data_IF_525002796106
#
_entry.id   IF_525002796106
#
_cell.length_a   1.000
_cell.length_b   1.000
_cell.length_c   1.000
_cell.angle_alpha   90.00
_cell.angle_beta   90.00
_cell.angle_gamma   90.00
#
_symmetry.space_group_name_H-M   'P 1'
#
loop_
_entity.id
_entity.type
_entity.pdbx_description
1 polymer ?
#
# COMPACT_ATOMS: atom_id res chain seq x y z
N UNK A 1 -24.80 3.69 -32.25
CA UNK A 1 -24.82 3.29 -30.82
C UNK A 1 -23.35 2.28 -30.33
N UNK A 2 -23.34 1.18 -31.79
CA UNK A 2 -21.72 0.24 -31.70
C UNK A 2 -20.80 0.95 -31.07
N UNK A 3 -20.79 2.06 -32.40
CA UNK A 3 -19.30 3.22 -31.96
C UNK A 3 -19.07 3.40 -30.72
N UNK A 4 -20.07 4.20 -30.49
CA UNK A 4 -20.06 4.62 -29.03
C UNK A 4 -19.07 3.55 -27.85
N UNK A 5 -20.27 2.29 -27.94
CA UNK A 5 -19.61 1.66 -26.72
C UNK A 5 -18.13 0.97 -27.21
N UNK A 6 -17.48 1.23 -29.01
CA UNK A 6 -16.40 0.48 -28.93
C UNK A 6 -15.09 1.67 -28.24
N UNK A 7 -15.98 3.01 -28.55
CA UNK A 7 -15.00 4.07 -27.83
C UNK A 7 -15.03 3.75 -26.27
N UNK A 8 -15.92 4.12 -25.35
CA UNK A 8 -16.02 3.55 -24.10
C UNK A 8 -15.32 2.03 -23.93
N UNK A 9 -15.08 1.11 -24.80
CA UNK A 9 -14.29 0.04 -23.93
C UNK A 9 -12.40 0.53 -24.26
N UNK A 10 -12.21 1.56 -24.89
CA UNK A 10 -10.95 1.90 -25.13
C UNK A 10 -10.56 2.85 -24.41
N UNK A 11 -11.19 3.28 -23.36
CA UNK A 11 -11.60 4.50 -22.13
C UNK A 11 -10.98 3.52 -20.35
N UNK A 12 -11.10 2.20 -21.09
CA UNK A 12 -11.09 1.22 -19.88
C UNK A 12 -9.50 1.08 -20.30
N UNK A 13 -8.29 1.79 -21.02
CA UNK A 13 -7.45 1.15 -20.69
C UNK A 13 -6.60 0.98 -19.28
N UNK A 14 -5.80 0.19 -18.84
CA UNK A 14 -5.59 -0.04 -17.40
C UNK A 14 -4.61 1.41 -17.34
N UNK A 15 -5.20 1.81 -16.43
CA UNK A 15 -4.39 3.37 -15.35
C UNK A 15 -2.96 2.25 -15.25
N UNK A 16 -2.02 2.17 -15.97
CA UNK A 16 -0.65 1.08 -15.27
C UNK A 16 -0.07 2.27 -14.06
N UNK A 17 -0.54 1.12 -12.67
CA UNK A 17 -0.28 2.41 -11.55
C UNK A 17 0.98 2.34 -11.42
N UNK A 18 1.31 3.71 -11.71
CA UNK A 18 2.72 4.08 -11.48
C UNK A 18 3.36 3.86 -9.25
N UNK A 19 4.01 3.10 -9.12
CA UNK A 19 4.16 2.28 -7.86
C UNK A 19 4.91 3.50 -7.39
N UNK A 20 4.37 3.69 -6.08
CA UNK A 20 5.33 4.59 -5.14
C UNK A 20 6.68 4.14 -4.14
N UNK A 21 7.65 4.22 -4.00
CA UNK A 21 8.43 4.02 -3.40
C UNK A 21 9.58 4.58 -2.33
N UNK A 22 9.68 4.06 -1.23
CA UNK A 22 10.30 4.73 -0.03
C UNK A 22 10.98 3.96 0.73
N UNK A 23 12.49 4.03 0.33
CA UNK A 23 13.50 3.47 1.19
C UNK A 23 13.09 3.87 2.35
N UNK A 24 13.53 3.06 3.43
CA UNK A 24 13.04 2.88 4.95
C UNK A 24 14.07 2.47 5.46
N UNK A 25 14.48 2.83 6.58
CA UNK A 25 15.39 2.69 7.71
C UNK A 25 14.83 1.90 9.13
N UNK A 26 15.13 1.07 9.86
CA UNK A 26 14.89 1.01 11.35
C UNK A 26 15.91 1.30 12.19
N UNK A 27 15.28 2.20 12.99
CA UNK A 27 16.36 2.46 14.81
C UNK A 27 15.63 2.29 16.32
N UNK A 28 16.57 1.77 16.55
CA UNK A 28 16.41 1.43 18.02
C UNK A 28 15.69 2.54 18.88
N UNK A 29 14.62 2.76 19.06
CA UNK A 29 14.25 3.68 20.23
C UNK A 29 14.71 3.91 21.28
N UNK A 30 15.50 3.14 21.90
CA UNK A 30 15.89 2.62 23.26
C UNK A 30 17.50 2.96 23.45
N UNK A 31 18.35 3.11 22.68
CA UNK A 31 19.76 2.46 22.21
C UNK A 31 20.68 3.32 23.19
N UNK A 32 20.76 3.07 24.47
CA UNK A 32 21.32 3.23 25.56
C UNK A 32 22.68 2.45 25.91
N UNK A 33 22.52 1.16 25.51
CA UNK A 33 23.07 0.20 25.79
C UNK A 33 23.82 -0.71 24.69
N UNK A 34 24.97 -0.78 23.87
CA UNK A 34 25.49 -1.47 22.77
C UNK A 34 25.04 -2.68 23.12
N UNK A 35 24.81 -3.05 22.06
CA UNK A 35 24.67 -4.75 22.25
C UNK A 35 25.63 -5.96 22.43
N UNK A 36 26.90 -4.95 22.43
CA UNK A 36 28.55 -5.08 22.49
C UNK A 36 28.75 -5.01 24.29
N UNK A 37 27.88 -4.75 25.04
CA UNK A 37 27.82 -4.46 26.53
C UNK A 37 27.56 -5.96 27.14
N UNK A 38 28.14 -6.13 28.13
CA UNK A 38 28.30 -7.46 29.29
C UNK A 38 26.54 -7.09 29.93
N UNK A 39 26.37 -6.25 29.75
CA UNK A 39 25.15 -5.59 30.58
C UNK A 39 24.13 -5.89 29.82
N UNK A 40 24.15 -6.24 28.49
CA UNK A 40 22.80 -5.87 27.31
C UNK A 40 22.64 -7.28 27.99
N UNK A 41 21.36 -7.21 28.40
CA UNK A 41 20.66 -8.55 28.84
C UNK A 41 19.46 -8.65 28.24
N UNK A 42 18.38 -9.70 28.17
CA UNK A 42 17.39 -10.02 27.63
C UNK A 42 16.34 -8.57 28.16
N UNK A 43 15.97 -8.18 28.71
CA UNK A 43 15.23 -6.88 29.02
C UNK A 43 15.35 -5.59 27.86
N UNK A 44 16.76 -5.15 27.94
CA UNK A 44 17.42 -4.33 26.71
C UNK A 44 16.76 -4.59 25.18
N UNK A 45 17.39 -6.24 25.11
CA UNK A 45 16.93 -6.85 23.76
C UNK A 45 15.48 -6.92 23.45
N UNK A 46 15.02 -7.12 24.29
CA UNK A 46 13.25 -7.15 23.91
C UNK A 46 12.66 -5.70 23.84
N UNK A 47 13.03 -4.95 24.72
CA UNK A 47 12.54 -3.48 24.60
C UNK A 47 13.45 -2.98 23.59
N UNK A 48 14.10 -2.66 22.77
CA UNK A 48 14.93 -2.52 21.55
C UNK A 48 14.04 -3.11 20.33
N UNK A 49 13.53 -4.66 20.48
CA UNK A 49 13.35 -4.96 19.06
C UNK A 49 11.57 -4.72 19.59
N UNK A 50 11.02 -4.80 20.46
CA UNK A 50 9.88 -4.85 20.64
C UNK A 50 8.69 -3.89 19.63
N UNK A 51 9.77 -2.34 19.33
CA UNK A 51 9.13 -1.56 18.83
C UNK A 51 9.88 -0.92 17.92
N UNK A 52 10.45 -1.34 16.44
CA UNK A 52 11.21 -0.68 15.98
C UNK A 52 10.69 -0.50 14.57
N UNK A 53 9.84 0.88 14.55
CA UNK A 53 9.39 1.19 13.32
C UNK A 53 10.05 1.40 12.14
N UNK A 54 9.85 1.36 10.97
CA UNK A 54 10.67 1.93 10.12
C UNK A 54 10.37 3.37 9.27
N UNK A 55 11.16 3.90 8.92
CA UNK A 55 11.02 5.56 8.98
C UNK A 55 11.52 6.08 7.58
N UNK A 56 11.02 6.80 6.94
CA UNK A 56 11.12 6.75 5.54
C UNK A 56 11.16 8.57 5.62
N UNK A 57 11.07 9.35 4.57
CA UNK A 57 11.36 10.32 4.22
C UNK A 57 11.00 10.86 3.05
N UNK A 58 9.48 11.79 3.35
CA UNK A 58 8.82 12.32 2.39
C UNK A 58 9.13 14.39 2.14
N UNK A 59 9.45 14.67 0.92
CA UNK A 59 9.50 16.11 0.80
C UNK A 59 8.41 16.54 0.21
N UNK A 60 8.11 17.38 1.02
CA UNK A 60 6.41 18.22 1.25
C UNK A 60 6.76 19.75 0.80
N UNK A 61 5.70 20.43 -0.10
CA UNK A 61 5.52 21.48 0.22
C UNK A 61 6.61 22.55 -1.35
N UNK A 62 5.82 23.48 -1.85
CA UNK A 62 7.07 24.14 -3.23
C UNK A 62 8.63 24.54 -2.82
N UNK A 63 8.70 24.48 -1.15
CA UNK A 63 10.34 24.39 -0.86
C UNK A 63 11.05 22.64 -0.57
N UNK A 64 9.79 21.82 -1.02
CA UNK A 64 10.65 20.80 -1.38
C UNK A 64 11.05 20.55 0.78
N UNK A 65 10.63 20.66 2.18
CA UNK A 65 10.96 20.40 2.73
C UNK A 65 10.50 18.76 2.90
N UNK A 66 11.74 18.49 4.03
CA UNK A 66 11.74 16.64 3.90
C UNK A 66 11.62 16.70 5.48
N UNK A 67 10.26 15.99 5.75
CA UNK A 67 9.79 15.17 6.65
C UNK A 67 9.70 14.30 7.16
N UNK A 68 10.19 13.80 7.89
CA UNK A 68 10.30 12.05 8.48
C UNK A 68 9.17 11.08 8.80
N UNK A 69 8.91 10.58 8.32
CA UNK A 69 7.71 9.65 8.47
C UNK A 69 8.11 8.40 9.39
N UNK A 70 7.61 7.78 10.53
CA UNK A 70 6.86 6.24 10.82
C UNK A 70 6.40 5.60 10.24
N UNK A 71 6.42 4.48 9.70
CA UNK A 71 5.18 3.39 9.17
C UNK A 71 4.98 2.45 10.22
N UNK A 72 3.45 2.51 10.81
CA UNK A 72 3.19 1.88 12.00
C UNK A 72 1.92 1.33 11.51
N UNK A 73 2.15 0.09 12.56
CA UNK A 73 0.67 -1.03 12.44
C UNK A 73 -0.18 -0.19 13.56
N UNK A 74 0.36 0.65 14.02
CA UNK A 74 -0.28 0.41 15.63
C UNK A 74 -1.51 2.30 15.27
N UNK A 75 -1.39 2.78 13.94
CA UNK A 75 -1.67 4.20 13.54
C UNK A 75 -2.59 3.79 12.33
N UNK A 76 -3.73 4.47 12.00
CA UNK A 76 -4.27 4.12 10.68
C UNK A 76 -4.38 5.88 9.74
N UNK A 77 -3.73 6.89 10.11
CA UNK A 77 -3.51 7.66 9.42
C UNK A 77 -2.09 8.21 8.73
N UNK A 78 -2.43 9.34 7.92
CA UNK A 78 -1.47 10.09 7.05
C UNK A 78 -1.33 11.35 7.76
N UNK A 79 -0.34 11.61 8.73
CA UNK A 79 -0.47 12.84 9.73
C UNK A 79 1.26 13.56 9.82
N UNK A 80 1.27 14.63 9.79
CA UNK A 80 2.29 15.28 10.04
C UNK A 80 1.96 16.62 11.40
N UNK A 81 2.97 16.29 12.42
CA UNK A 81 2.90 16.96 13.70
C UNK A 81 3.69 16.18 14.98
N UNK A 82 3.37 17.28 16.19
CA UNK A 82 4.26 16.40 17.22
C UNK A 82 3.35 14.97 17.56
N UNK A 83 4.11 14.30 17.49
CA UNK A 83 3.55 12.64 17.15
C UNK A 83 4.57 12.29 18.89
N UNK A 84 3.79 11.52 19.62
CA UNK A 84 4.27 11.30 21.26
C UNK A 84 5.60 9.96 20.75
N UNK A 85 5.02 9.44 20.00
CA UNK A 85 6.36 8.35 19.63
C UNK A 85 7.64 8.92 18.72
N UNK A 86 7.55 10.33 18.23
CA UNK A 86 8.84 11.30 17.36
C UNK A 86 9.32 11.74 18.86
N UNK A 87 9.19 12.27 19.61
CA UNK A 87 9.49 13.29 20.58
C UNK A 87 10.59 12.22 21.21
N UNK A 88 10.50 11.16 21.52
CA UNK A 88 11.87 10.87 21.96
C UNK A 88 13.29 10.18 21.36
N UNK A 89 12.82 10.29 20.25
CA UNK A 89 13.90 10.20 19.28
C UNK A 89 14.21 10.74 18.13
N UNK A 90 15.41 11.89 18.13
CA UNK A 90 16.12 12.53 17.94
C UNK A 90 16.15 12.48 16.09
N UNK A 91 16.28 11.48 15.92
CA UNK A 91 16.31 10.16 14.65
C UNK A 91 15.09 10.73 13.75
N UNK A 92 13.98 10.77 14.01
CA UNK A 92 12.46 10.84 13.00
C UNK A 92 12.11 12.43 13.17
N UNK A 93 12.61 13.49 14.27
CA UNK A 93 12.12 15.10 14.00
C UNK A 93 12.91 15.85 13.09
N UNK A 94 12.02 15.96 12.36
CA UNK A 94 12.29 16.91 11.17
C UNK A 94 11.40 18.54 11.41
N UNK A 95 11.73 19.24 10.62
CA UNK A 95 10.93 20.49 10.60
C UNK A 95 10.18 21.17 9.19
N UNK A 96 8.87 21.07 9.75
CA UNK A 96 7.55 21.80 8.43
C UNK A 96 7.35 23.10 8.65
N UNK A 97 7.67 23.84 7.68
CA UNK A 97 7.13 25.35 8.08
C UNK A 97 6.08 25.47 6.66
N UNK A 98 4.73 25.46 6.80
CA UNK A 98 3.72 25.42 5.88
C UNK A 98 3.79 26.89 5.35
N UNK A 99 4.36 28.05 6.10
CA UNK A 99 4.58 29.51 4.99
C UNK A 99 5.72 29.10 4.30
N UNK A 100 6.55 28.68 4.27
CA UNK A 100 7.24 28.39 3.07
C UNK A 100 6.81 27.75 1.79
N UNK A 101 5.65 27.14 1.84
CA UNK A 101 4.79 26.21 0.70
C UNK A 101 3.83 27.57 0.27
N UNK A 102 3.99 27.83 -1.34
CA UNK A 102 2.97 28.50 -1.83
C UNK A 102 2.00 27.38 -2.49
N UNK A 103 1.72 26.45 -2.46
CA UNK A 103 0.74 25.28 -2.39
C UNK A 103 -0.19 24.81 -1.36
N UNK A 104 0.73 24.86 -0.34
CA UNK A 104 -0.30 24.37 0.69
C UNK A 104 -1.16 25.32 0.93
N UNK A 105 -2.45 24.36 1.39
CA UNK A 105 -4.34 24.53 1.51
C UNK A 105 -4.68 23.66 2.69
N UNK A 106 -5.56 24.78 3.64
CA UNK A 106 -6.52 23.80 4.11
C UNK A 106 -7.69 23.31 3.41
N UNK A 107 -7.91 22.20 3.70
CA UNK A 107 -8.91 21.63 2.86
C UNK A 107 -10.42 21.29 3.46
N UNK A 108 -10.20 21.44 4.78
CA UNK A 108 -11.35 21.49 5.82
C UNK A 108 -11.38 22.57 7.13
N UNK A 109 -12.14 23.04 7.36
CA UNK A 109 -12.21 23.83 8.66
C UNK A 109 -12.59 22.77 9.57
N UNK A 110 -11.99 21.59 10.01
CA UNK A 110 -12.42 20.72 11.14
C UNK A 110 -11.10 21.16 12.37
N UNK A 111 -11.47 21.03 13.33
CA UNK A 111 -10.71 20.68 14.51
C UNK A 111 -10.93 19.84 15.10
N UNK A 112 -10.24 18.52 14.81
CA UNK A 112 -11.06 16.90 15.68
C UNK A 112 -9.58 17.05 16.59
N UNK A 113 -10.45 16.64 17.88
CA UNK A 113 -9.20 15.92 18.76
C UNK A 113 -8.83 14.25 18.42
N UNK A 114 -7.71 14.12 18.08
CA UNK A 114 -7.39 12.90 18.16
C UNK A 114 -5.92 12.58 19.31
N UNK A 115 -6.50 11.23 19.59
CA UNK A 115 -5.31 10.57 20.95
C UNK A 115 -3.93 10.84 20.34
N UNK A 116 -3.20 10.97 19.25
CA UNK A 116 -1.97 11.35 19.07
C UNK A 116 -1.85 12.93 18.77
N UNK A 117 -2.33 13.63 18.17
CA UNK A 117 -2.35 14.95 18.25
C UNK A 117 -3.22 15.46 18.33
N UNK A 118 -3.27 16.53 19.69
CA UNK A 118 -4.33 17.61 20.24
C UNK A 118 -5.15 18.21 19.60
N UNK A 119 -4.76 18.91 18.83
CA UNK A 119 -5.46 19.52 17.30
C UNK A 119 -4.99 19.50 15.88
N UNK A 120 -5.78 19.34 15.18
CA UNK A 120 -5.08 19.40 13.59
C UNK A 120 -6.17 19.43 12.92
N UNK A 121 -5.45 20.06 11.59
CA UNK A 121 -6.41 20.26 9.88
C UNK A 121 -6.24 19.74 9.33
N UNK A 122 -7.03 19.25 8.24
CA UNK A 122 -6.56 18.62 6.96
C UNK A 122 -6.28 19.44 5.96
N UNK A 123 -5.35 19.27 5.37
CA UNK A 123 -4.50 20.15 4.68
C UNK A 123 -4.17 19.32 3.17
N UNK A 124 -3.65 19.88 2.30
CA UNK A 124 -2.99 19.30 1.36
C UNK A 124 -1.92 20.14 0.46
N UNK A 125 -0.73 19.71 0.37
CA UNK A 125 0.49 20.40 -0.53
C UNK A 125 0.94 19.63 -1.51
N UNK A 126 1.78 20.26 -2.09
CA UNK A 126 2.63 19.26 -3.15
C UNK A 126 4.01 18.38 -2.15
N UNK A 127 4.06 16.97 -2.83
CA UNK A 127 5.28 16.08 -2.44
C UNK A 127 5.79 15.39 -3.47
N UNK A 128 7.15 15.57 -3.01
CA UNK A 128 7.98 14.30 -4.13
C UNK A 128 8.35 12.86 -3.75
N UNK A 129 7.67 11.95 -4.54
CA UNK A 129 8.61 10.06 -4.64
C UNK A 129 8.95 9.75 -5.44
N UNK A 130 9.48 8.54 -5.12
CA UNK A 130 10.11 7.75 -6.17
C UNK A 130 9.02 7.14 -6.67
N UNK A 131 9.15 6.70 -8.06
CA UNK A 131 8.39 5.96 -8.85
C UNK A 131 8.65 5.36 -9.51
N UNK A 132 10.23 5.21 -9.89
CA UNK A 132 10.88 4.32 -11.03
C UNK A 132 11.72 3.40 -10.10
N UNK A 133 11.36 1.79 -10.22
CA UNK A 133 11.92 1.22 -8.80
C UNK A 133 13.63 0.98 -9.69
N UNK A 134 13.87 1.17 -10.41
CA UNK A 134 15.30 1.33 -11.24
C UNK A 134 16.30 2.19 -11.16
N UNK A 135 15.48 3.25 -10.76
CA UNK A 135 16.38 4.24 -10.58
C UNK A 135 15.56 5.22 -9.43
N UNK A 136 16.20 4.96 -7.80
CA UNK A 136 15.58 5.22 -6.89
C UNK A 136 15.94 6.85 -6.58
N UNK A 137 17.10 7.82 -7.59
CA UNK A 137 16.91 9.17 -7.57
C UNK A 137 15.95 9.54 -8.11
N UNK A 138 15.44 9.12 -9.17
CA UNK A 138 14.69 9.62 -10.23
C UNK A 138 13.19 9.64 -9.27
N UNK A 139 13.02 11.23 -8.95
CA UNK A 139 11.23 11.26 -8.11
C UNK A 139 10.73 12.25 -9.06
N UNK A 140 8.95 11.82 -8.78
CA UNK A 140 8.59 12.84 -9.47
C UNK A 140 7.57 13.59 -8.69
N UNK A 141 6.90 14.67 -9.14
CA UNK A 141 6.63 15.95 -8.27
C UNK A 141 4.80 15.75 -7.93
N UNK A 142 4.02 15.49 -7.33
CA UNK A 142 2.46 15.22 -7.43
C UNK A 142 1.69 16.31 -6.34
N UNK A 143 0.95 17.32 -7.02
CA UNK A 143 0.30 17.98 -6.76
C UNK A 143 -1.04 17.86 -5.63
N UNK A 144 -1.63 18.46 -4.56
CA UNK A 144 -2.71 18.27 -3.59
C UNK A 144 -2.52 17.57 -2.93
N UNK A 145 -1.96 16.57 -2.58
CA UNK A 145 -1.74 15.41 -1.77
C UNK A 145 -2.18 15.88 -0.39
N UNK A 146 -3.61 15.16 0.42
CA UNK A 146 -4.00 15.37 1.78
C UNK A 146 -3.42 14.62 2.68
N UNK A 147 -3.10 15.59 4.12
CA UNK A 147 -2.60 15.26 5.00
C UNK A 147 -3.22 16.00 6.19
N UNK A 148 -3.21 15.16 7.68
CA UNK A 148 -3.43 15.62 8.91
C UNK A 148 -2.56 16.12 9.55
N UNK A 149 -2.38 17.71 9.53
CA UNK A 149 -1.66 18.23 10.18
C UNK A 149 -1.85 19.25 11.62
N UNK A 150 -0.97 18.47 12.45
CA UNK A 150 -1.52 19.05 13.88
C UNK A 150 -1.01 20.08 13.93
N UNK A 151 -1.44 21.21 15.29
CA UNK A 151 -1.51 22.31 15.54
C UNK A 151 -0.05 22.88 16.10
N UNK A 152 0.84 22.04 16.19
CA UNK A 152 1.94 22.25 17.07
C UNK A 152 2.88 22.11 16.21
N UNK A 153 3.23 22.91 14.95
CA UNK A 153 3.81 22.36 13.99
C UNK A 153 5.03 23.62 13.93
N UNK A 154 5.12 24.52 15.19
CA UNK A 154 6.64 25.54 15.02
C UNK A 154 7.71 24.91 15.80
N UNK A 155 7.65 23.43 16.10
CA UNK A 155 8.88 22.68 17.13
C UNK A 155 8.79 21.25 16.07
N UNK A 156 9.85 20.65 16.76
CA UNK A 156 10.47 19.80 15.80
C UNK A 156 9.24 18.62 15.76
N UNK A 157 9.03 18.54 14.78
CA UNK A 157 7.83 17.46 14.27
C UNK A 157 8.39 16.06 13.73
N UNK A 158 7.20 15.23 13.72
CA UNK A 158 7.72 14.12 12.52
C UNK A 158 5.97 13.81 11.86
N UNK A 159 6.20 12.59 10.50
CA UNK A 159 5.11 12.12 10.40
C UNK A 159 5.08 10.75 11.07
N UNK A 160 3.53 10.11 10.67
CA UNK A 160 2.93 9.19 11.26
C UNK A 160 2.36 8.29 9.43
N UNK A 161 2.68 7.50 8.97
CA UNK A 161 1.89 6.75 8.46
C UNK A 161 1.26 5.40 8.81
N UNK A 162 0.06 5.95 8.91
CA UNK A 162 -0.88 4.38 9.64
C UNK A 162 -0.91 3.37 8.78
N UNK A 163 -0.41 2.28 9.46
CA UNK A 163 -1.17 0.77 8.01
C UNK A 163 -2.02 0.17 8.56
N UNK A 164 -2.91 0.69 10.14
CA UNK A 164 -3.56 0.00 10.72
C UNK A 164 -5.40 -0.35 9.77
N UNK A 165 -5.64 -1.28 9.99
CA UNK A 165 -7.23 -1.95 8.63
C UNK A 165 -7.84 -0.90 10.14
N UNK A 166 -9.05 0.12 9.04
CA UNK A 166 -10.01 0.87 9.78
C UNK A 166 -10.67 0.04 9.54
N UNK A 167 -11.33 -0.68 10.28
CA UNK A 167 -12.82 -0.98 10.19
C UNK A 167 -14.10 -0.36 10.87
N UNK A 168 -13.45 0.65 11.82
CA UNK A 168 -14.20 1.09 12.50
C UNK A 168 -14.30 3.06 12.10
N UNK A 169 -14.81 3.23 11.43
CA UNK A 169 -15.10 4.90 11.00
C UNK A 169 -14.91 5.76 12.32
N UNK A 170 -15.03 5.51 13.14
CA UNK A 170 -15.22 5.84 14.68
C UNK A 170 -13.77 6.94 15.18
N UNK A 171 -12.68 6.51 14.45
CA UNK A 171 -11.42 6.79 15.27
C UNK A 171 -10.99 7.53 13.60
N UNK A 172 -11.00 7.02 12.84
CA UNK A 172 -10.04 7.55 11.33
C UNK A 172 -10.77 8.25 10.59
N UNK A 173 -12.50 8.75 10.53
CA UNK A 173 -12.82 8.96 9.77
C UNK A 173 -13.35 10.76 9.42
N UNK A 174 -11.80 11.45 9.87
CA UNK A 174 -11.56 12.83 9.35
C UNK A 174 -10.33 12.72 8.97
N UNK A 175 -9.35 11.95 8.91
CA UNK A 175 -7.96 11.86 8.72
C UNK A 175 -7.74 10.75 7.41
N UNK A 176 -7.60 11.15 6.27
CA UNK A 176 -7.26 10.59 5.33
C UNK A 176 -5.91 9.51 5.58
N UNK A 177 -6.19 8.09 5.06
CA UNK A 177 -4.77 7.54 5.34
C UNK A 177 -4.27 8.14 3.85
N UNK A 178 -2.76 7.04 3.90
CA UNK A 178 -2.04 7.60 2.92
C UNK A 178 -2.59 6.76 1.65
N UNK A 179 -3.26 5.97 1.74
CA UNK A 179 -3.81 5.04 0.44
C UNK A 179 -5.12 6.19 -0.38
N UNK A 180 -5.74 6.60 0.61
CA UNK A 180 -6.81 7.10 0.17
C UNK A 180 -6.39 8.90 -0.47
N UNK A 181 -5.82 9.23 0.49
CA UNK A 181 -4.67 10.37 -0.29
C UNK A 181 -4.48 10.11 -1.80
N UNK A 182 -3.44 9.70 -1.80
CA UNK A 182 -3.28 9.35 -3.09
C UNK A 182 -3.94 8.94 -4.01
N UNK A 183 -4.82 7.52 -3.84
CA UNK A 183 -5.98 7.58 -4.81
C UNK A 183 -6.69 8.74 -4.93
N UNK A 184 -7.42 9.98 -4.10
CA UNK A 184 -7.94 10.67 -4.62
C UNK A 184 -7.05 11.79 -5.31
N UNK A 185 -5.68 12.05 -4.69
CA UNK A 185 -4.83 12.45 -5.98
C UNK A 185 -4.23 12.36 -7.36
N UNK A 186 -4.91 10.86 -7.92
CA UNK A 186 -5.11 10.36 -8.98
C UNK A 186 -3.71 9.84 -9.04
N UNK A 187 -2.71 9.68 -8.02
CA UNK A 187 -1.51 9.04 -8.00
C UNK A 187 -1.37 7.42 -8.06
N UNK A 188 -2.36 7.68 -7.33
CA UNK A 188 -2.44 5.44 -7.65
C UNK A 188 -3.51 4.95 -7.92
N UNK A 189 -3.77 3.83 -8.86
CA UNK A 189 -4.70 2.96 -9.07
C UNK A 189 -5.37 2.14 -7.97
N UNK A 190 -4.81 1.85 -7.31
CA UNK A 190 -4.91 0.66 -6.39
C UNK A 190 -4.13 0.52 -5.04
N UNK A 191 -4.48 0.38 -4.19
CA UNK A 191 -4.25 0.77 -2.31
C UNK A 191 -3.82 -0.71 -1.84
N UNK A 192 -2.91 -0.98 -2.57
CA UNK A 192 -2.08 -2.25 -2.31
C UNK A 192 -0.54 -1.90 -1.90
N UNK A 193 0.08 -2.72 -0.41
CA UNK A 193 1.16 -1.99 -0.50
C UNK A 193 2.51 -3.30 -0.45
N UNK A 194 3.15 -3.03 -0.18
CA UNK A 194 4.03 -3.81 0.41
C UNK A 194 5.31 -3.65 1.24
N UNK A 195 6.21 -4.30 1.94
CA UNK A 195 7.25 -4.28 2.61
C UNK A 195 8.25 -4.89 2.14
N UNK A 196 9.69 -4.89 1.51
CA UNK A 196 10.62 -5.73 0.98
C UNK A 196 11.44 -5.26 1.71
N UNK A 197 12.26 -6.07 2.72
CA UNK A 197 13.28 -5.99 3.54
C UNK A 197 14.84 -6.36 2.47
N UNK A 198 15.88 -5.16 2.26
CA UNK A 198 16.73 -5.58 1.92
C UNK A 198 18.15 -5.59 2.45
N UNK A 199 17.90 -5.21 3.83
CA UNK A 199 18.69 -6.02 5.11
C UNK A 199 17.91 -6.01 5.67
N UNK A 200 18.59 -6.49 7.63
CA UNK A 200 17.25 -6.55 8.62
C UNK A 200 17.38 -5.30 9.14
N UNK A 201 18.03 -4.18 8.79
CA UNK A 201 17.24 -2.20 9.43
C UNK A 201 16.89 -1.86 7.97
N UNK A 202 16.86 -1.94 7.05
CA UNK A 202 16.84 -1.13 5.82
C UNK A 202 16.02 -1.97 4.49
N UNK A 203 15.12 -1.47 3.67
CA UNK A 203 14.02 -1.67 2.91
C UNK A 203 13.57 -0.63 2.26
N UNK A 204 12.86 -0.98 1.57
CA UNK A 204 11.30 -0.76 0.95
C UNK A 204 10.22 -1.03 1.25
N UNK A 205 9.63 0.13 1.66
CA UNK A 205 8.07 0.67 1.03
C UNK A 205 7.08 1.00 -0.01
N UNK A 206 6.50 0.16 -0.82
CA UNK A 206 6.08 -0.13 -1.66
C UNK A 206 4.65 0.47 -2.01
N UNK A 207 4.24 1.57 -2.42
CA UNK A 207 2.92 1.63 -2.33
C UNK A 207 2.17 1.36 -3.58
N UNK A 208 1.14 0.71 -4.43
CA UNK A 208 0.62 -0.01 -5.77
C UNK A 208 1.67 -0.47 -6.64
N UNK A 209 2.32 -1.45 -5.81
CA UNK A 209 3.65 -2.37 -6.46
C UNK A 209 3.08 -2.70 -7.56
N UNK A 210 3.89 -2.70 -8.84
CA UNK A 210 3.31 -3.34 -10.00
C UNK A 210 4.08 -4.75 -9.45
N UNK A 211 4.02 -5.91 -9.24
CA UNK A 211 4.61 -7.31 -8.97
C UNK A 211 5.50 -7.76 -10.36
N UNK A 212 4.82 -7.57 -11.77
CA UNK A 212 5.44 -8.17 -12.52
C UNK A 212 6.78 -7.34 -13.08
N UNK A 213 7.20 -5.88 -12.57
CA UNK A 213 8.56 -5.01 -12.44
C UNK A 213 9.16 -5.67 -11.27
N UNK A 214 8.51 -6.04 -10.63
CA UNK A 214 9.32 -5.91 -9.20
C UNK A 214 9.87 -7.43 -8.84
N UNK A 215 9.10 -8.88 -9.08
CA UNK A 215 9.60 -10.13 -8.68
C UNK A 215 9.90 -10.39 -10.38
N UNK A 216 11.21 -10.87 -10.64
CA UNK A 216 11.83 -11.52 -11.29
C UNK A 216 11.34 -12.93 -12.13
N UNK A 217 10.38 -12.78 -13.18
CA UNK A 217 9.69 -13.96 -13.64
C UNK A 217 8.82 -14.20 -13.02
N UNK A 218 7.79 -13.21 -12.19
CA UNK A 218 6.86 -13.40 -11.79
C UNK A 218 5.75 -14.38 -12.45
N UNK A 219 5.08 -14.84 -12.11
CA UNK A 219 3.72 -15.70 -12.58
C UNK A 219 2.59 -15.57 -11.46
N UNK A 220 1.45 -15.07 -11.49
CA UNK A 220 0.16 -14.23 -11.01
C UNK A 220 -0.28 -15.90 -10.45
N UNK A 221 -0.29 -16.63 -10.99
CA UNK A 221 -0.70 -18.09 -10.32
C UNK A 221 0.09 -18.52 -9.10
N UNK A 222 0.84 -17.58 -9.18
CA UNK A 222 2.42 -18.55 -7.76
C UNK A 222 1.36 -17.35 -6.41
N UNK A 223 0.57 -16.24 -6.75
CA UNK A 223 0.32 -14.99 -5.73
C UNK A 223 -1.23 -15.78 -5.24
N UNK A 224 -1.19 -16.51 -4.15
CA UNK A 224 -2.10 -16.54 -3.18
C UNK A 224 -2.81 -15.32 -2.53
N UNK A 225 -4.12 -15.50 -2.71
CA UNK A 225 -4.73 -14.11 -1.79
C UNK A 225 -5.83 -14.59 -1.28
N UNK A 226 -5.70 -14.21 -0.01
CA UNK A 226 -6.86 -14.24 1.34
C UNK A 226 -7.59 -12.71 1.50
N UNK A 227 -8.83 -13.22 2.28
CA UNK A 227 -9.29 -12.20 3.04
C UNK A 227 -8.93 -12.37 4.02
N UNK A 228 -8.42 -10.87 5.00
CA UNK A 228 -8.02 -10.62 6.32
C UNK A 228 -9.11 -11.03 7.31
N UNK A 229 -8.85 -11.73 8.12
CA UNK A 229 -10.17 -11.70 9.56
C UNK A 229 -10.99 -10.72 9.87
N UNK A 230 -12.18 -10.66 9.72
CA UNK A 230 -12.77 -9.39 10.25
C UNK A 230 -13.34 -9.73 11.27
N UNK A 231 -12.93 -10.80 12.24
CA UNK A 231 -13.90 -11.39 13.39
C UNK A 231 -13.05 -10.43 14.88
N UNK A 232 -12.25 -9.77 14.95
CA UNK A 232 -11.58 -9.42 15.78
C UNK A 232 -10.72 -8.34 16.08
N UNK A 233 -11.88 -7.21 16.76
CA UNK A 233 -11.72 -5.54 16.95
C UNK A 233 -10.91 -5.03 15.81
N UNK A 234 -10.65 -5.35 14.52
CA UNK A 234 -11.07 -4.99 13.28
C UNK A 234 -9.81 -3.73 13.01
N UNK A 235 -8.37 -3.63 13.50
CA UNK A 235 -7.55 -3.08 13.49
C UNK A 235 -6.32 -3.52 12.79
N UNK A 236 -6.07 -4.93 13.17
CA UNK A 236 -5.06 -5.36 12.81
C UNK A 236 -4.95 -6.54 11.28
N UNK A 237 -4.22 -6.49 10.74
CA UNK A 237 -4.18 -7.11 9.48
C UNK A 237 -3.66 -8.89 10.01
N UNK A 238 -4.86 -9.60 9.85
CA UNK A 238 -4.78 -10.78 10.42
C UNK A 238 -5.26 -12.06 9.82
N UNK A 239 -4.26 -12.92 9.87
CA UNK A 239 -4.52 -14.33 9.08
C UNK A 239 -4.73 -15.38 10.50
N UNK A 240 -4.81 -16.22 9.76
CA UNK A 240 -4.75 -17.90 10.31
C UNK A 240 -3.89 -19.27 10.29
N UNK A 241 -3.13 -19.58 11.17
CA UNK A 241 -2.77 -20.34 11.41
C UNK A 241 -3.12 -21.81 11.62
N UNK A 242 -3.15 -22.86 10.77
CA UNK A 242 -3.99 -23.80 10.69
C UNK A 242 -3.17 -25.22 11.33
N UNK A 243 -1.89 -24.84 11.30
CA UNK A 243 -0.48 -25.99 11.84
C UNK A 243 0.84 -25.30 12.28
N UNK A 244 0.85 -25.93 13.48
CA UNK A 244 2.42 -25.43 13.81
C UNK A 244 2.96 -26.83 14.54
N UNK A 245 4.21 -26.77 13.78
CA UNK A 245 5.07 -28.39 13.49
C UNK A 245 6.41 -27.69 13.85
N UNK A 246 7.12 -28.73 14.60
CA UNK A 246 8.73 -28.68 14.94
C UNK A 246 9.00 -29.91 14.22
N UNK A 247 10.23 -29.33 13.42
CA UNK A 247 11.50 -30.96 12.63
C UNK A 247 11.68 -31.86 13.93
N UNK A 248 11.15 -33.04 13.80
CA UNK A 248 11.54 -34.32 14.33
C UNK A 248 10.31 -34.51 15.88
N UNK A 249 9.25 -34.02 15.10
CA UNK A 249 7.78 -33.94 15.77
C UNK A 249 6.49 -33.98 14.43
N UNK A 250 6.46 -35.51 15.40
CA UNK A 250 5.19 -35.88 13.98
C UNK A 250 3.41 -35.72 14.30
N UNK A 251 3.79 -35.13 15.28
CA UNK A 251 2.47 -34.15 15.49
C UNK A 251 2.41 -32.71 15.36
N UNK A 252 1.33 -31.92 15.24
CA UNK A 252 1.10 -30.44 15.50
C UNK A 252 0.95 -29.95 16.91
N UNK A 253 1.96 -29.56 16.80
CA UNK A 253 1.99 -28.44 18.43
C UNK A 253 0.58 -28.08 18.57
N UNK A 254 -0.09 -26.99 18.05
CA UNK A 254 -1.42 -26.34 18.09
C UNK A 254 -2.59 -27.38 18.42
N UNK A 255 -3.35 -27.16 19.16
CA UNK A 255 -4.43 -28.22 19.30
C UNK A 255 -5.16 -27.56 18.59
N UNK A 256 -5.12 -25.91 18.44
CA UNK A 256 -7.17 -25.49 17.11
C UNK A 256 -6.29 -24.69 16.08
N UNK A 257 -6.93 -23.95 15.31
CA UNK A 257 -6.35 -23.23 14.36
C UNK A 257 -6.30 -21.54 15.39
N UNK A 258 -5.23 -20.91 15.25
CA UNK A 258 -5.07 -19.96 16.07
C UNK A 258 -4.53 -18.38 15.07
N UNK A 259 -5.43 -17.47 15.70
CA UNK A 259 -4.87 -16.53 14.88
C UNK A 259 -3.34 -15.61 14.33
N UNK A 260 -2.43 -15.06 13.43
CA UNK A 260 -1.54 -14.83 13.42
C UNK A 260 -1.79 -12.64 12.81
N UNK A 261 -0.93 -12.16 13.52
CA UNK A 261 -1.28 -10.51 13.54
C UNK A 261 -0.15 -10.50 12.61
N UNK A 262 -0.54 -9.40 11.58
CA UNK A 262 0.90 -8.64 10.99
C UNK A 262 1.29 -7.34 12.14
N UNK A 263 2.49 -7.23 12.36
CA UNK A 263 3.13 -6.36 12.96
C UNK A 263 4.62 -6.35 12.37
N UNK A 264 4.55 -5.10 11.69
CA UNK A 264 5.93 -4.40 11.10
C UNK A 264 6.95 -3.55 11.99
N UNK A 265 6.47 -3.32 13.34
CA UNK A 265 7.00 -2.91 14.32
C UNK A 265 7.86 -3.27 14.82
N UNK A 266 7.40 -4.95 15.16
CA UNK A 266 8.01 -5.51 16.03
C UNK A 266 9.23 -6.77 15.25
N UNK A 267 10.07 -6.64 15.62
CA UNK A 267 11.35 -6.93 14.81
C UNK A 267 12.16 -8.45 16.02
N UNK A 268 10.69 -8.73 16.51
CA UNK A 268 10.34 -10.37 17.10
C UNK A 268 8.87 -11.21 16.50
N UNK A 269 8.87 -12.34 16.99
CA UNK A 269 8.05 -13.47 16.30
C UNK A 269 7.19 -13.23 17.60
N UNK A 270 5.84 -13.41 18.11
CA UNK A 270 4.88 -13.31 19.51
C UNK A 270 4.47 -14.75 19.27
N UNK A 271 4.62 -15.70 19.79
CA UNK A 271 4.30 -17.06 19.51
C UNK A 271 2.77 -17.13 20.45
N UNK A 272 2.11 -18.15 20.41
CA UNK A 272 1.63 -19.24 21.21
C UNK A 272 2.04 -19.71 22.61
N UNK A 273 0.55 -20.21 23.23
CA UNK A 273 1.17 -20.93 24.31
C UNK A 273 1.74 -22.20 24.30
N UNK A 274 0.54 -22.42 23.13
CA UNK A 274 1.12 -24.56 22.58
C UNK A 274 2.53 -24.53 22.35
N UNK A 275 3.04 -23.71 21.64
CA UNK A 275 4.44 -23.70 21.34
C UNK A 275 4.85 -23.16 22.19
N UNK A 276 5.02 -22.32 22.99
CA UNK A 276 5.77 -21.97 24.31
C UNK A 276 6.08 -23.33 25.34
N UNK A 277 4.90 -23.90 25.76
CA UNK A 277 5.28 -25.04 26.86
C UNK A 277 5.77 -26.44 25.74
N UNK A 278 5.80 -26.73 24.29
CA UNK A 278 6.47 -27.63 23.78
C UNK A 278 7.92 -26.93 23.69
N UNK A 279 8.68 -25.58 23.38
CA UNK A 279 9.71 -25.57 23.04
C UNK A 279 10.71 -25.36 24.24
N UNK A 280 10.25 -25.23 25.12
CA UNK A 280 10.52 -24.71 26.71
C UNK A 280 10.56 -26.11 27.36
N UNK A 281 9.62 -27.14 26.92
CA UNK A 281 9.82 -28.40 28.10
C UNK A 281 10.67 -29.53 27.09
N UNK A 282 10.88 -29.24 25.58
CA UNK A 282 11.09 -30.12 24.76
C UNK A 282 12.89 -29.63 24.74
N UNK A 283 12.71 -28.64 23.92
CA UNK A 283 14.31 -27.85 24.17
C UNK A 283 14.95 -27.14 24.70
N UNK A 284 14.22 -25.91 25.17
CA UNK A 284 15.07 -25.64 26.67
C UNK A 284 15.53 -25.88 27.49
N UNK A 285 14.72 -27.31 28.41
CA UNK A 285 14.29 -27.66 29.60
C UNK A 285 15.97 -27.68 29.92
N UNK A 286 16.70 -28.76 29.72
CA UNK A 286 18.19 -29.41 30.09
C UNK A 286 19.51 -27.83 29.86
N UNK A 287 19.34 -26.75 29.37
CA UNK A 287 19.52 -25.61 29.24
C UNK A 287 19.15 -24.93 29.98
N UNK A 288 17.83 -24.67 30.53
CA UNK A 288 17.89 -24.37 31.51
C UNK A 288 17.80 -24.52 33.06
N UNK A 289 17.77 -25.74 33.32
CA UNK A 289 17.97 -26.69 34.31
C UNK A 289 19.22 -26.48 34.94
N UNK A 290 20.38 -26.41 33.83
CA UNK A 290 21.94 -26.28 34.00
C UNK A 290 22.58 -24.82 33.91
N UNK A 291 21.48 -23.80 33.95
CA UNK A 291 21.60 -22.52 33.90
C UNK A 291 22.35 -21.99 32.96
N UNK A 292 22.40 -22.39 31.86
CA UNK A 292 23.22 -21.75 30.30
C UNK A 292 21.98 -21.37 29.95
N UNK A 293 20.79 -21.86 29.83
CA UNK A 293 19.79 -20.39 29.39
C UNK A 293 19.07 -20.23 30.46
N UNK A 294 18.25 -18.74 30.56
CA UNK A 294 17.42 -18.09 31.58
C UNK A 294 16.21 -17.74 30.47
N UNK A 295 14.78 -18.39 31.25
CA UNK A 295 13.58 -18.11 30.74
C UNK A 295 13.07 -16.88 31.82
N UNK A 296 12.70 -15.66 31.67
CA UNK A 296 12.23 -14.43 31.91
C UNK A 296 11.38 -13.35 31.85
N UNK A 297 10.70 -13.46 32.65
CA UNK A 297 9.25 -12.15 32.39
C UNK A 297 9.34 -10.93 32.22
N UNK A 298 9.19 -10.28 31.09
CA UNK A 298 10.24 -8.75 30.76
C UNK A 298 8.34 -8.07 31.01
N UNK A 299 8.77 -6.72 31.21
CA UNK A 299 7.61 -5.97 31.12
C UNK A 299 7.58 -5.40 30.05
N UNK A 300 6.93 -5.08 29.50
CA UNK A 300 6.77 -4.09 28.07
C UNK A 300 5.33 -3.63 28.16
N UNK A 301 5.46 -2.11 28.94
CA UNK A 301 4.19 -1.69 29.43
C UNK A 301 3.10 -1.48 28.16
N UNK A 302 1.52 -1.87 27.95
CA UNK A 302 1.28 -2.42 29.24
C UNK A 302 1.07 -4.01 29.22
N UNK A 303 1.91 -4.95 28.67
CA UNK A 303 2.25 -6.01 28.65
C UNK A 303 3.53 -6.92 29.36
N UNK A 304 3.10 -8.05 29.60
CA UNK A 304 4.16 -9.31 30.28
C UNK A 304 4.32 -9.91 29.20
N UNK A 305 5.83 -10.21 29.15
CA UNK A 305 6.28 -11.27 27.69
C UNK A 305 7.09 -12.11 28.66
N UNK A 306 7.49 -13.17 28.40
CA UNK A 306 8.77 -14.30 28.88
C UNK A 306 9.23 -14.31 27.83
N UNK A 307 10.71 -14.22 27.54
CA UNK A 307 11.99 -14.58 26.47
C UNK A 307 12.98 -15.18 27.55
N UNK A 308 13.63 -16.01 26.19
CA UNK A 308 14.94 -16.59 26.57
C UNK A 308 16.50 -16.20 25.94
N UNK A 309 16.98 -15.78 27.07
CA UNK A 309 18.48 -16.04 27.22
C UNK A 309 19.43 -16.71 27.23
N UNK A 310 20.37 -16.89 26.21
CA UNK A 310 21.53 -17.61 26.71
C UNK A 310 22.73 -17.39 26.67
N UNK A 311 23.64 -18.02 27.69
CA UNK A 311 24.94 -17.63 27.49
C UNK A 311 26.27 -18.19 26.47
N UNK A 312 26.55 -17.17 25.69
CA UNK A 312 27.11 -17.57 24.45
C UNK A 312 28.34 -18.52 24.67
N UNK A 313 28.94 -18.51 25.85
CA UNK A 313 30.18 -19.14 26.24
C UNK A 313 30.00 -20.92 26.08
N UNK A 314 28.18 -20.81 26.49
CA UNK A 314 28.16 -22.05 27.06
C UNK A 314 26.60 -22.89 26.08
N UNK A 315 26.78 -22.02 25.82
CA UNK A 315 25.45 -22.41 24.46
C UNK A 315 25.76 -21.44 23.22
N UNK A 316 26.41 -22.34 22.17
CA UNK A 316 27.13 -21.66 20.80
C UNK A 316 26.16 -22.75 19.74
N UNK A 317 26.75 -22.36 18.21
CA UNK A 317 26.44 -22.30 16.99
C UNK A 317 25.90 -23.46 16.97
N UNK A 318 26.48 -24.32 17.50
CA UNK A 318 25.95 -25.84 17.14
C UNK A 318 25.21 -26.45 17.88
N UNK A 319 24.72 -26.25 19.21
CA UNK A 319 23.64 -25.99 19.70
C UNK A 319 22.16 -25.27 19.04
N UNK A 320 22.62 -24.50 18.75
CA UNK A 320 21.50 -23.38 17.64
C UNK A 320 21.03 -24.38 16.75
N UNK A 321 21.83 -24.64 16.05
CA UNK A 321 21.66 -25.67 14.74
C UNK A 321 20.85 -26.78 14.56
N UNK A 322 21.33 -27.26 16.50
CA UNK A 322 20.47 -28.50 16.43
C UNK A 322 18.88 -28.72 16.97
N UNK A 323 18.60 -26.59 17.18
CA UNK A 323 17.34 -26.29 17.10
C UNK A 323 16.46 -26.55 15.91
N UNK A 324 15.00 -27.25 16.32
CA UNK A 324 14.19 -27.80 15.62
C UNK A 324 13.87 -26.60 14.40
N UNK A 325 13.35 -27.25 13.06
CA UNK A 325 13.05 -26.01 12.11
C UNK A 325 11.19 -25.45 13.08
N UNK A 326 10.81 -24.57 12.78
CA UNK A 326 9.35 -23.99 12.95
C UNK A 326 8.97 -24.16 11.70
N UNK A 327 7.95 -24.84 11.68
CA UNK A 327 6.92 -25.01 10.14
C UNK A 327 5.71 -24.02 10.86
N UNK A 328 5.01 -23.42 9.92
CA UNK A 328 3.61 -22.89 10.46
C UNK A 328 2.80 -23.09 8.94
N UNK A 329 2.00 -23.57 8.75
CA UNK A 329 0.82 -23.69 8.08
C UNK A 329 -0.40 -22.65 7.87
N UNK A 330 -0.36 -21.76 7.03
CA UNK A 330 -1.47 -20.75 7.13
C UNK A 330 -2.51 -21.52 6.53
N UNK A 331 -3.90 -21.11 6.99
CA UNK A 331 -5.49 -21.69 6.19
C UNK A 331 -5.64 -20.42 5.00
N UNK A 332 -5.32 -21.75 3.95
CA UNK A 332 -5.64 -21.08 2.91
C UNK A 332 -4.27 -21.10 1.69
N UNK A 333 -3.10 -20.99 2.44
CA UNK A 333 -1.78 -20.97 1.66
C UNK A 333 -1.37 -22.59 2.21
N UNK A 334 -1.14 -22.92 0.54
CA UNK A 334 -0.93 -24.45 0.18
C UNK A 334 0.90 -24.20 0.66
N UNK A 335 1.48 -23.56 1.44
CA UNK A 335 2.71 -23.24 1.59
C UNK A 335 3.26 -23.60 3.10
N UNK A 336 4.20 -24.18 3.63
CA UNK A 336 4.24 -23.98 4.61
C UNK A 336 5.76 -23.40 5.09
N UNK A 337 5.49 -22.14 6.06
CA UNK A 337 6.42 -21.10 6.41
C UNK A 337 7.55 -21.59 7.23
N UNK A 338 8.69 -22.08 6.88
CA UNK A 338 9.52 -22.79 7.84
C UNK A 338 10.85 -21.53 8.22
N UNK A 339 11.20 -21.33 9.72
CA UNK A 339 12.21 -20.31 10.15
C UNK A 339 12.93 -21.63 11.09
N UNK A 340 14.50 -21.07 10.50
CA UNK A 340 15.57 -22.44 11.06
C UNK A 340 16.32 -21.43 12.16
N UNK A 341 17.09 -21.85 12.76
CA UNK A 341 17.73 -21.32 13.65
C UNK A 341 18.18 -20.02 13.61
N UNK A 342 18.56 -19.68 12.39
CA UNK A 342 19.19 -18.11 11.62
C UNK A 342 18.42 -17.34 11.30
N UNK A 343 17.03 -17.54 11.49
CA UNK A 343 15.65 -16.85 11.49
C UNK A 343 15.40 -16.65 13.28
N UNK A 344 15.62 -17.35 14.50
CA UNK A 344 14.79 -17.90 15.30
C UNK A 344 16.13 -16.85 16.45
N UNK A 345 17.20 -17.03 16.17
CA UNK A 345 18.26 -17.16 17.32
C UNK A 345 18.86 -15.54 16.59
N UNK A 346 19.21 -14.61 17.60
CA UNK A 346 20.20 -13.33 17.83
C UNK A 346 20.94 -13.41 18.56
N UNK A 347 22.20 -13.38 17.59
CA UNK A 347 23.56 -13.66 18.12
C UNK A 347 24.21 -12.07 18.66
N UNK A 348 24.96 -11.84 20.18
CA UNK A 348 25.55 -10.78 20.33
C UNK A 348 26.83 -11.32 20.46
N UNK A 349 27.64 -10.01 21.39
CA UNK A 349 28.96 -10.71 21.87
C UNK A 349 29.11 -11.43 22.91
N UNK A 350 28.23 -11.41 23.80
CA UNK A 350 28.38 -12.03 24.93
C UNK A 350 27.13 -13.08 25.17
N UNK A 351 26.18 -12.93 24.60
CA UNK A 351 24.33 -13.50 24.16
C UNK A 351 23.76 -13.69 23.87
N UNK A 352 23.11 -14.86 23.30
CA UNK A 352 22.11 -15.47 22.19
C UNK A 352 21.16 -15.26 23.15
N UNK A 353 20.14 -14.58 21.91
CA UNK A 353 19.17 -14.30 22.48
C UNK A 353 17.70 -15.40 21.45
N UNK A 354 16.64 -15.80 21.95
CA UNK A 354 15.86 -16.49 21.24
C UNK A 354 14.59 -15.49 20.52
N UNK A 355 14.37 -15.68 19.27
CA UNK A 355 13.75 -13.86 18.77
C UNK A 355 12.37 -13.95 18.95
N UNK A 356 11.44 -15.39 19.64
CA UNK A 356 9.97 -15.60 19.81
C UNK A 356 9.90 -15.09 21.37
N UNK A 357 9.18 -14.05 21.41
CA UNK A 357 8.26 -13.65 23.03
C UNK A 357 6.75 -14.50 23.10
N UNK A 358 6.91 -14.61 24.37
CA UNK A 358 5.42 -15.18 24.52
C UNK A 358 4.82 -14.19 25.48
N UNK A 359 3.41 -13.65 24.95
CA UNK A 359 2.71 -12.36 26.01
C UNK A 359 2.16 -13.26 27.30
N UNK A 360 2.39 -12.94 28.17
CA UNK A 360 1.37 -13.97 29.22
C UNK A 360 0.16 -13.43 29.62
N UNK A 361 -0.93 -12.55 28.97
CA UNK A 361 -2.18 -12.87 29.01
C UNK A 361 -3.10 -13.21 27.73
N UNK A 362 -2.02 -12.89 26.61
CA UNK A 362 -2.97 -13.22 25.62
C UNK A 362 -2.21 -14.60 24.71
N UNK A 363 -2.98 -15.54 24.90
CA UNK A 363 -1.68 -16.81 25.11
C UNK A 363 -2.75 -17.46 23.71
N UNK A 364 -3.23 -17.14 23.11
CA UNK A 364 -4.62 -17.99 21.56
C UNK A 364 -4.25 -17.25 20.59
N UNK A 365 -2.56 -16.52 19.81
CA UNK A 365 -1.96 -15.74 18.62
C UNK A 365 -0.89 -15.47 18.20
N UNK A 366 -0.64 -15.58 17.58
CA UNK A 366 0.89 -15.44 17.12
C UNK A 366 1.04 -13.81 16.48
N UNK A 367 2.19 -13.24 16.48
CA UNK A 367 2.68 -12.04 16.01
C UNK A 367 3.67 -11.74 15.15
N UNK A 368 3.59 -11.27 13.78
CA UNK A 368 4.52 -11.60 12.84
C UNK A 368 5.19 -10.47 12.35
N UNK A 369 6.33 -10.36 13.45
CA UNK A 369 7.15 -9.22 12.87
C UNK A 369 7.74 -9.57 12.22
N UNK A 370 8.79 -8.73 11.80
CA UNK A 370 9.79 -8.79 10.88
C UNK A 370 10.54 -9.78 10.60
N UNK A 371 10.92 -10.88 11.61
CA UNK A 371 11.70 -11.64 11.00
C UNK A 371 10.77 -12.95 10.12
N UNK A 372 9.33 -12.58 10.27
CA UNK A 372 8.14 -13.23 9.19
C UNK A 372 8.35 -12.43 7.83
N UNK A 373 7.83 -11.12 7.87
CA UNK A 373 8.32 -10.08 6.79
C UNK A 373 9.39 -10.25 6.64
N UNK A 374 10.36 -10.36 6.20
CA UNK A 374 11.99 -10.62 5.91
C UNK A 374 12.01 -11.41 5.29
N UNK A 375 11.65 -13.06 5.65
CA UNK A 375 11.94 -14.00 4.88
C UNK A 375 10.49 -14.20 3.56
N UNK A 376 9.10 -13.75 4.31
CA UNK A 376 7.75 -13.85 3.58
C UNK A 376 7.24 -12.77 3.71
N UNK A 377 7.57 -11.68 2.36
CA UNK A 377 6.66 -10.42 2.33
C UNK A 377 5.04 -10.63 1.80
N UNK A 378 4.83 -9.79 2.64
CA UNK A 378 3.38 -9.99 2.28
C UNK A 378 2.86 -8.74 1.52
N UNK A 379 1.61 -9.17 0.44
CA UNK A 379 1.33 -7.68 -0.38
C UNK A 379 0.11 -8.07 0.34
N UNK A 380 -0.25 -6.46 0.93
CA UNK A 380 -1.22 -6.10 1.52
C UNK A 380 -2.17 -5.23 0.57
N UNK A 381 -3.62 -5.68 0.57
CA UNK A 381 -4.57 -4.15 -0.31
C UNK A 381 -5.56 -3.97 0.35
N UNK A 382 -5.39 -2.70 0.90
CA UNK A 382 -6.56 -1.90 1.73
C UNK A 382 -8.05 -1.82 1.61
N UNK A 383 -7.76 -1.76 -0.01
CA UNK A 383 -9.70 -1.50 -0.54
C UNK A 383 -10.28 -2.68 -0.19
N UNK A 384 -9.47 -3.61 -1.10
CA UNK A 384 -10.25 -5.28 -0.70
C UNK A 384 -10.40 -5.72 0.71
N UNK A 385 -8.76 -5.45 1.68
CA UNK A 385 -8.65 -6.20 2.55
C UNK A 385 -8.58 -7.50 2.66
N UNK A 386 -7.44 -7.78 1.79
CA UNK A 386 -7.32 -9.13 1.58
C UNK A 386 -5.33 -8.99 1.83
N UNK A 387 -4.91 -10.02 2.22
CA UNK A 387 -3.49 -10.17 2.33
C UNK A 387 -2.65 -11.17 0.94
N UNK A 388 -1.40 -11.13 -0.01
CA UNK A 388 -1.51 -11.84 -0.47
C UNK A 388 -0.10 -12.18 -0.31
N UNK A 389 0.40 -13.45 -0.83
CA UNK A 389 1.93 -14.00 -0.37
C UNK A 389 2.22 -14.53 -1.84
N UNK A 390 2.96 -14.47 -2.27
CA UNK A 390 3.74 -15.25 -3.59
C UNK A 390 4.80 -16.19 -3.04
N UNK A 391 4.58 -17.29 -3.58
CA UNK A 391 4.93 -18.91 -2.87
C UNK A 391 6.22 -19.17 -3.48
N UNK A 392 7.46 -18.30 -4.07
CA UNK A 392 8.44 -18.18 -4.43
C UNK A 392 9.44 -17.54 -4.07
N UNK A 393 10.64 -17.46 -4.53
CA UNK A 393 11.78 -16.60 -4.06
C UNK A 393 11.80 -15.59 -4.41
N UNK A 394 11.63 -14.41 -3.78
CA UNK A 394 11.60 -13.33 -3.94
C UNK A 394 12.97 -12.46 -4.64
N UNK A 395 13.33 -12.51 -6.11
CA UNK A 395 14.24 -12.14 -6.36
C UNK A 395 13.71 -10.83 -7.23
N UNK A 396 14.33 -9.80 -6.41
CA UNK A 396 13.76 -8.70 -6.70
C UNK A 396 14.82 -8.02 -8.08
N UNK A 397 14.42 -7.85 -9.26
CA UNK A 397 14.98 -7.24 -10.25
C UNK A 397 15.19 -6.08 -10.58
N UNK A 398 16.45 -6.03 -9.77
CA UNK A 398 17.02 -4.61 -10.06
C UNK A 398 17.36 -4.15 -11.01
N UNK A 399 17.69 -5.01 -12.75
CA UNK A 399 18.63 -4.15 -13.73
C UNK A 399 17.87 -4.86 -14.24
N UNK A 400 16.35 -4.70 -14.95
CA UNK A 400 15.95 -4.79 -15.96
C UNK A 400 15.94 -3.14 -16.85
N UNK A 401 16.91 -2.83 -17.34
CA UNK A 401 16.79 -2.08 -18.51
C UNK A 401 15.77 -1.81 -19.22
N UNK A 402 14.36 -1.02 -19.18
CA UNK A 402 13.62 -1.29 -20.26
C UNK A 402 13.81 -0.80 -21.51
N UNK A 403 14.54 -1.75 -21.90
CA UNK A 403 15.14 -1.59 -23.56
C UNK A 403 13.35 -1.34 -24.27
N UNK A 404 12.12 -2.07 -23.51
CA UNK A 404 10.65 -1.25 -24.78
C UNK A 404 10.49 -0.29 -23.74
N UNK A 405 10.43 0.37 -23.15
CA UNK A 405 9.22 1.09 -22.52
C UNK A 405 8.89 2.53 -23.23
N UNK A 406 9.74 2.78 -24.50
CA UNK A 406 10.09 3.75 -25.31
C UNK A 406 9.13 3.40 -26.95
N UNK A 407 9.59 2.27 -27.01
CA UNK A 407 9.13 1.55 -28.54
C UNK A 407 7.17 1.52 -28.08
N UNK A 408 6.66 0.74 -27.23
CA UNK A 408 5.25 0.33 -26.81
C UNK A 408 4.30 1.60 -26.68
N UNK A 409 5.37 2.90 -26.28
CA UNK A 409 4.30 4.24 -26.11
C UNK A 409 4.01 4.66 -27.70
N UNK A 410 5.26 4.56 -28.75
CA UNK A 410 4.85 5.18 -29.89
C UNK A 410 4.38 4.63 -30.83
N UNK A 411 4.32 2.60 -30.24
CA UNK A 411 3.35 1.78 -31.15
C UNK A 411 1.98 1.98 -31.57
N UNK A 412 1.58 2.41 -30.04
CA UNK A 412 -0.08 2.72 -29.14
C UNK A 412 -0.19 3.99 -29.89
N UNK A 413 0.84 5.29 -30.23
CA UNK A 413 0.54 6.19 -30.54
C UNK A 413 0.02 6.47 -31.88
N UNK A 414 1.27 5.33 -32.65
CA UNK A 414 1.19 5.54 -34.36
C UNK A 414 -0.42 4.58 -34.86
N UNK A 415 -0.53 3.85 -33.98
CA UNK A 415 -1.80 3.06 -33.90
C UNK A 415 -3.12 3.42 -33.81
N UNK A 416 -2.84 4.59 -32.81
CA UNK A 416 -4.48 5.75 -32.73
C UNK A 416 -4.23 6.81 -33.74
N UNK A 417 -3.24 7.01 -34.20
CA UNK A 417 -3.12 8.28 -35.32
C UNK A 417 -3.40 7.70 -36.94
N UNK A 418 -3.23 6.42 -37.13
CA UNK A 418 -3.62 5.68 -38.11
C UNK A 418 -5.38 5.23 -38.06
N UNK A 419 -5.79 4.86 -37.01
CA UNK A 419 -7.24 4.34 -36.38
C UNK A 419 -7.88 6.08 -37.22
N UNK A 420 -7.30 7.00 -36.66
CA UNK A 420 -8.04 8.20 -36.78
C UNK A 420 -7.90 9.06 -38.50
N UNK A 421 -6.89 8.56 -38.57
CA UNK A 421 -7.13 8.48 -40.45
C UNK A 421 -7.64 7.74 -41.19
N UNK A 422 -7.57 6.48 -40.60
CA UNK A 422 -8.91 5.51 -41.40
C UNK A 422 -10.20 6.06 -41.41
N UNK A 423 -10.35 6.81 -40.12
CA UNK A 423 -11.96 7.30 -39.82
C UNK A 423 -12.55 8.34 -40.87
N UNK A 424 -11.05 9.34 -41.16
CA UNK A 424 -11.18 10.57 -41.92
C UNK A 424 -11.72 10.26 -43.40
N UNK A 425 -10.76 9.37 -43.54
CA UNK A 425 -10.83 8.71 -44.64
C UNK A 425 -12.06 7.83 -45.39
N UNK A 426 -12.80 6.97 -44.29
CA UNK A 426 -14.46 6.86 -44.58
C UNK A 426 -15.63 7.92 -44.25
N UNK A 427 -15.36 8.67 -43.44
CA UNK A 427 -15.93 9.38 -43.65
C UNK A 427 -16.08 10.25 -44.85
N UNK A 428 -14.96 10.90 -45.30
CA UNK A 428 -14.48 11.59 -46.96
C UNK A 428 -15.48 10.99 -47.92
N UNK A 429 -15.51 9.19 -47.85
CA UNK A 429 -15.76 8.43 -48.83
C UNK A 429 -17.33 8.56 -48.95
N UNK A 430 -17.90 8.54 -47.65
CA UNK A 430 -19.28 8.87 -47.24
C UNK A 430 -19.76 10.22 -48.13
N UNK A 431 -19.00 11.12 -47.95
CA UNK A 431 -19.77 12.79 -48.44
C UNK A 431 -19.24 12.19 -49.61
N UNK A 432 -18.48 12.05 -50.12
CA UNK A 432 -18.30 11.83 -51.67
C UNK A 432 -19.45 10.86 -52.44
N UNK A 433 -19.98 9.96 -51.77
CA UNK A 433 -20.85 9.01 -52.31
C UNK A 433 -22.04 9.81 -52.11
N UNK A 434 -22.46 10.55 -50.61
CA UNK A 434 -24.13 11.64 -50.83
C UNK A 434 -23.68 12.09 -51.60
N UNK A 435 -22.89 12.92 -51.80
CA UNK A 435 -22.78 14.46 -53.07
C UNK A 435 -22.98 13.94 -54.54
N UNK A 436 -22.07 12.29 -54.59
CA UNK A 436 -22.76 11.87 -56.17
C UNK A 436 -24.28 12.09 -56.10
N UNK A 437 -24.57 10.89 -55.07
CA UNK A 437 -26.35 10.60 -55.02
C UNK A 437 -27.10 12.08 -55.39
N UNK A 438 -26.90 12.97 -54.42
CA UNK A 438 -27.34 14.36 -54.00
C UNK A 438 -27.36 15.27 -55.97
N UNK A 439 -26.17 14.92 -56.65
CA UNK A 439 -26.81 15.37 -57.83
C UNK A 439 -26.95 14.45 -59.25
N UNK A 440 -27.17 13.01 -58.60
CA UNK A 440 -27.86 12.58 -59.27
C UNK A 440 -29.36 12.79 -59.58
N UNK A 441 -30.04 12.73 -58.05
CA UNK A 441 -31.09 13.41 -57.37
C UNK A 441 -31.34 14.53 -58.49
N UNK A 442 -30.74 15.80 -58.32
CA UNK A 442 -30.77 16.79 -58.41
C UNK A 442 -31.02 17.12 -60.31
N UNK A 443 -29.85 16.25 -61.35
CA UNK A 443 -29.96 16.05 -62.49
C UNK A 443 -31.51 14.97 -62.66
N UNK A 444 -32.02 14.12 -62.05
CA UNK A 444 -33.49 13.51 -62.41
C UNK A 444 -34.19 14.57 -62.31
N UNK A 445 -34.75 15.62 -61.20
CA UNK A 445 -35.52 16.79 -61.27
C UNK A 445 -35.52 17.43 -62.13
N UNK A 446 -34.21 17.85 -62.24
CA UNK A 446 -33.99 18.98 -63.63
C UNK A 446 -34.32 18.45 -65.02
N UNK A 447 -34.63 17.04 -65.23
CA UNK A 447 -35.09 16.35 -66.36
C UNK A 447 -36.80 16.18 -66.22
N UNK A 448 -37.18 15.77 -65.24
CA UNK A 448 -38.46 15.89 -64.36
C UNK A 448 -39.28 17.27 -64.90
N UNK A 449 -38.18 18.17 -64.54
CA UNK A 449 -39.14 19.62 -64.78
C UNK A 449 -38.85 19.79 -66.39
N UNK A 450 -38.22 19.91 -67.15
CA UNK A 450 -38.11 19.90 -68.41
C UNK A 450 -38.71 18.74 -69.27
N UNK A 451 -39.56 17.58 -68.87
CA UNK A 451 -40.84 17.26 -69.58
C UNK A 451 -42.22 17.24 -68.95
N UNK A 452 -42.41 17.90 -68.01
CA UNK A 452 -44.13 18.86 -67.71
C UNK A 452 -43.74 20.61 -67.92
N UNK A 453 -42.47 20.96 -68.74
CA UNK A 453 -43.21 21.80 -70.03
C UNK A 453 -44.01 21.94 -71.18
N UNK A 454 -44.33 20.61 -71.78
CA UNK A 454 -44.63 20.50 -73.05
C UNK A 454 -46.62 20.58 -72.88
N UNK A 455 -46.89 21.15 -71.66
CA UNK A 455 -48.56 21.02 -72.11
C UNK A 455 -48.91 21.95 -70.99
N UNK A 456 -48.76 23.13 -71.35
CA UNK A 456 -50.21 23.93 -70.70
C UNK A 456 -50.77 25.28 -71.88
N UNK A 457 -51.56 25.26 -72.07
CA UNK A 457 -52.38 26.63 -72.79
C UNK A 457 -52.46 27.18 -71.75
N UNK A 458 -52.79 28.33 -71.64
CA UNK A 458 -53.53 29.40 -70.44
C UNK A 458 -55.12 29.61 -70.68
N UNK A 459 -55.56 29.64 -69.87
CA UNK A 459 -56.58 30.10 -69.62
C UNK A 459 -56.91 30.77 -67.98
N UNK A 460 -57.28 31.96 -68.73
CA UNK A 460 -57.71 33.11 -67.90
C UNK A 460 -58.91 32.65 -66.73
N UNK A 461 -58.89 33.28 -65.09
CA UNK A 461 -59.75 33.81 -64.83
C UNK A 461 -59.65 34.63 -63.12
N UNK A 462 -59.25 35.59 -63.29
CA UNK A 462 -59.91 36.37 -61.77
C UNK A 462 -60.44 36.08 -60.16
N UNK A 463 -59.62 36.66 -59.63
CA UNK A 463 -60.16 36.77 -58.07
C UNK A 463 -59.75 37.09 -56.91
N UNK A 464 -59.44 37.89 -56.34
CA UNK A 464 -59.65 38.71 -55.19
C UNK A 464 -58.90 37.47 -54.05
N UNK A 465 -58.32 38.82 -53.14
CA UNK A 465 -58.71 38.97 -51.64
C UNK A 465 -58.62 38.55 -51.03
N UNK A 466 -57.67 38.06 -49.38
CA UNK A 466 -57.75 38.30 -48.33
C UNK A 466 -56.65 38.16 -47.49
N UNK A 467 -56.42 39.16 -47.06
CA UNK A 467 -55.81 39.31 -45.46
C UNK A 467 -56.17 37.74 -44.85
N UNK A 468 -54.59 38.16 -43.37
CA UNK A 468 -55.01 38.44 -42.64
C UNK A 468 -53.56 37.69 -41.32
N UNK A 469 -53.17 39.11 -40.71
CA UNK A 469 -51.99 39.07 -39.40
C UNK A 469 -52.40 38.18 -38.51
N UNK A 470 -51.56 37.14 -37.87
CA UNK A 470 -51.73 37.51 -36.61
C UNK A 470 -50.46 36.85 -35.89
N UNK A 471 -49.76 37.60 -35.51
CA UNK A 471 -48.76 37.79 -33.91
C UNK A 471 -49.03 36.46 -32.99
N UNK A 472 -47.88 36.16 -32.24
CA UNK A 472 -47.93 35.90 -30.98
C UNK A 472 -46.36 35.35 -30.32
N UNK A 473 -45.59 35.97 -30.17
CA UNK A 473 -45.45 36.45 -28.70
C UNK A 473 -44.94 35.11 -27.82
N UNK A 474 -43.32 35.47 -27.48
CA UNK A 474 -43.14 34.98 -25.85
C UNK A 474 -43.83 33.92 -25.22
N UNK A 475 -42.52 33.54 -24.31
CA UNK A 475 -42.67 33.44 -22.98
C UNK A 475 -41.54 32.63 -22.54
N UNK A 476 -40.58 32.92 -21.48
CA UNK A 476 -39.92 32.43 -21.16
C UNK A 476 -40.44 31.47 -19.44
N UNK A 477 -39.69 30.62 -18.72
CA UNK A 477 -39.34 30.68 -17.19
C UNK A 477 -38.78 29.52 -16.97
N UNK A 478 -37.42 29.61 -16.62
CA UNK A 478 -36.90 29.80 -14.88
C UNK A 478 -37.54 28.99 -14.28
N UNK A 479 -36.41 28.59 -13.43
CA UNK A 479 -36.45 27.80 -12.29
C UNK A 479 -36.68 26.04 -11.75
N UNK A 480 -36.33 25.30 -11.47
CA UNK A 480 -35.58 25.30 -10.61
C UNK A 480 -34.04 24.59 -10.31
#
# INVERSE_FOLDING_TARGET
>A
MLFLLIFFSFLNLPINSTPIIFPFKTVSITGNISSNDINYNISHFVNDHYSLPAYISIKIGSSLQEIKFLVTNDDCGFKVGKARKCIYNPNYLSHYNRNLSSNFRYTENYTKKNSEFNNGHSCSDNMEFITDFKDLNKKNNFNDIGFYLGTDTQEEICGIIGLELNHYKLYCDSMNNIFESFKFGDVISKQDWIIIYTSKYEGLFIISPNLDKIIKNFDENKLFVINTEKKFNGKSWTLMVDKVKSEGYNETINKKTVKAEINNDLDLIEGDWDYYYYITLSYFRDYIKKSICKLEEIKVSPYYYFAIECDKNKFNVDDMKQFPVLSLTLVCFNSEFNFDYKDLFTETKYKIFFNIIFNKFISERWVFGKPVLRKYPMLINYEAQTIGYYNENWEVDYDKKDKNSNGEKYYYFYWMISLVIILFFVIGVIFYFVGKNRNKMKKRRANELLDDNYDYIPTKINGEENNKNENFENNNIIND
#
